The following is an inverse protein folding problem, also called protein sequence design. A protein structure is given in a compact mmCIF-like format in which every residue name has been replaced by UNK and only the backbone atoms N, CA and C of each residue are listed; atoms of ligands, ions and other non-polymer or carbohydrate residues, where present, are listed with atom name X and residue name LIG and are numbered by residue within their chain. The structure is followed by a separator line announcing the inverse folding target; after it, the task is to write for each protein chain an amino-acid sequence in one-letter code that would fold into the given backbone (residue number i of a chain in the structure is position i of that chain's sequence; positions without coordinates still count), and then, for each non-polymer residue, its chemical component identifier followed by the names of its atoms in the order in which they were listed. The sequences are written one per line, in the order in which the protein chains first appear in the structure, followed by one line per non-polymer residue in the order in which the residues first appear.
data_IF_908760014191
#
_entry.id   IF_908760014191
#
_cell.length_a   1.000
_cell.length_b   1.000
_cell.length_c   1.000
_cell.angle_alpha   90.00
_cell.angle_beta   90.00
_cell.angle_gamma   90.00
#
_symmetry.space_group_name_H-M   'P 1'
#
loop_
_entity.id
_entity.type
_entity.pdbx_description
1 polymer ?
#
# COMPACT_ATOMS: atom_id res chain seq x y z
N UNK A 1 -13.41 33.98 -12.37
CA UNK A 1 -12.95 32.81 -12.45
C UNK A 1 -12.96 32.15 -11.45
N UNK A 2 -14.34 30.73 -11.69
CA UNK A 2 -14.90 30.56 -11.18
C UNK A 2 -15.30 28.98 -11.65
N UNK A 3 -14.46 27.77 -11.88
CA UNK A 3 -14.60 26.56 -12.78
C UNK A 3 -14.80 25.74 -11.62
N UNK A 4 -14.23 25.93 -10.48
CA UNK A 4 -13.78 24.94 -9.38
C UNK A 4 -14.94 24.04 -8.29
N UNK A 5 -16.64 25.39 -8.48
CA UNK A 5 -16.88 24.52 -7.37
C UNK A 5 -18.03 23.29 -7.27
N UNK A 6 -18.17 22.98 -8.77
CA UNK A 6 -19.20 21.74 -9.27
C UNK A 6 -18.00 20.19 -8.88
N UNK A 7 -16.80 20.30 -9.17
CA UNK A 7 -16.10 19.28 -9.01
C UNK A 7 -15.17 18.73 -7.09
N UNK A 8 -15.44 19.96 -6.51
CA UNK A 8 -15.05 19.18 -5.08
C UNK A 8 -15.79 18.43 -4.21
N UNK A 9 -17.78 18.80 -4.40
CA UNK A 9 -18.43 17.84 -3.75
C UNK A 9 -18.00 16.34 -4.25
N UNK A 10 -17.85 16.31 -5.84
CA UNK A 10 -17.23 14.96 -6.22
C UNK A 10 -16.58 14.05 -5.54
N UNK A 11 -15.29 14.80 -5.10
CA UNK A 11 -13.98 14.41 -4.78
C UNK A 11 -14.51 13.62 -3.41
N UNK A 12 -15.17 14.20 -2.40
CA UNK A 12 -15.57 14.27 -1.29
C UNK A 12 -16.77 13.09 -0.85
N UNK A 13 -17.14 12.96 -2.05
CA UNK A 13 -18.24 11.65 -2.28
C UNK A 13 -17.53 10.71 -2.50
N UNK A 14 -16.74 10.50 -3.27
CA UNK A 14 -15.67 9.41 -3.86
C UNK A 14 -14.60 8.79 -2.44
N UNK A 15 -14.37 10.09 -1.79
CA UNK A 15 -13.52 9.42 -0.64
C UNK A 15 -14.15 8.75 0.62
N UNK A 16 -15.50 9.30 0.69
CA UNK A 16 -16.55 8.77 1.58
C UNK A 16 -17.13 7.79 0.96
N UNK A 17 -17.44 7.32 -0.04
CA UNK A 17 -17.50 5.61 -0.18
C UNK A 17 -16.84 4.64 0.04
N UNK A 18 -15.25 5.23 -0.60
CA UNK A 18 -14.19 4.13 -0.03
C UNK A 18 -13.89 4.28 1.31
N UNK A 19 -13.87 5.29 1.55
CA UNK A 19 -14.00 5.15 3.05
C UNK A 19 -14.97 3.84 4.08
N UNK A 20 -16.44 4.25 3.62
CA UNK A 20 -17.20 3.11 3.99
C UNK A 20 -16.82 1.61 3.18
N UNK A 21 -16.43 1.47 1.93
CA UNK A 21 -16.01 0.35 1.27
C UNK A 21 -14.78 -0.52 2.33
N UNK A 22 -13.49 0.66 2.51
CA UNK A 22 -12.39 -0.23 3.14
C UNK A 22 -13.11 -0.23 4.60
N UNK A 23 -14.10 0.38 5.38
CA UNK A 23 -14.62 0.14 6.62
C UNK A 23 -15.19 -1.32 6.39
N UNK A 24 -16.75 -1.21 5.54
CA UNK A 24 -17.31 -2.45 5.63
C UNK A 24 -16.41 -3.53 5.23
N UNK A 25 -14.94 -3.93 4.38
CA UNK A 25 -14.06 -4.91 4.08
C UNK A 25 -13.17 -5.24 5.76
N UNK A 26 -12.83 -3.88 6.04
CA UNK A 26 -11.79 -4.23 7.36
C UNK A 26 -12.75 -5.07 8.50
N UNK A 27 -14.08 -4.63 8.52
CA UNK A 27 -14.89 -5.13 9.83
C UNK A 27 -15.36 -6.93 9.68
N UNK A 28 -15.18 -7.28 7.93
CA UNK A 28 -15.07 -8.33 7.35
C UNK A 28 -13.83 -9.75 7.71
N UNK A 29 -12.54 -9.21 7.43
CA UNK A 29 -11.14 -9.11 8.26
C UNK A 29 -11.79 -9.22 9.81
N UNK A 30 -12.01 -8.32 10.17
CA UNK A 30 -11.90 -8.58 11.92
C UNK A 30 -12.57 -9.81 12.06
N UNK A 31 -13.97 -9.62 11.61
CA UNK A 31 -15.13 -10.87 12.02
C UNK A 31 -14.73 -12.32 11.50
N UNK A 32 -13.82 -12.27 10.58
CA UNK A 32 -12.98 -13.50 10.68
C UNK A 32 -11.68 -13.79 10.74
N UNK A 33 -11.35 -12.82 11.82
CA UNK A 33 -9.76 -13.12 12.39
C UNK A 33 -9.70 -13.79 13.69
N UNK A 34 -9.05 -15.05 13.92
CA UNK A 34 -9.05 -16.22 14.73
C UNK A 34 -10.32 -16.95 14.34
N UNK A 35 -11.01 -17.15 13.13
CA UNK A 35 -11.81 -18.39 12.12
C UNK A 35 -11.17 -19.04 11.20
N UNK A 36 -10.29 -17.77 10.46
CA UNK A 36 -9.92 -18.05 9.19
C UNK A 36 -8.37 -17.55 9.45
N UNK A 37 -7.75 -19.27 10.04
CA UNK A 37 -6.78 -19.67 10.67
C UNK A 37 -5.46 -19.72 10.00
N UNK A 38 -5.14 -18.48 9.52
CA UNK A 38 -3.46 -18.59 8.91
C UNK A 38 -2.92 -17.84 9.45
N UNK A 39 -2.13 -18.51 10.21
CA UNK A 39 -1.13 -17.71 11.11
C UNK A 39 0.69 -17.88 10.65
N UNK A 40 1.05 -17.05 10.22
CA UNK A 40 2.15 -16.72 9.89
C UNK A 40 3.34 -16.77 10.64
N UNK A 41 4.17 -17.32 10.61
CA UNK A 41 5.49 -17.51 11.52
C UNK A 41 5.88 -16.52 11.79
N UNK A 42 6.68 -16.08 12.42
CA UNK A 42 7.81 -14.94 12.80
C UNK A 42 8.65 -15.50 13.52
N UNK A 43 9.77 -15.38 12.77
CA UNK A 43 10.95 -16.39 13.91
C UNK A 43 12.13 -15.30 13.78
N UNK A 44 12.69 -15.33 15.29
CA UNK A 44 13.92 -14.66 15.62
C UNK A 44 15.18 -15.55 15.63
N UNK A 45 16.28 -15.28 14.65
CA UNK A 45 17.40 -15.89 14.64
C UNK A 45 18.46 -15.02 15.38
N UNK A 46 19.71 -15.55 15.81
CA UNK A 46 21.11 -15.04 16.54
C UNK A 46 21.99 -15.55 16.25
N UNK A 47 23.35 -15.55 15.85
CA UNK A 47 24.60 -15.91 15.79
C UNK A 47 24.28 -17.13 16.35
N UNK A 48 24.61 -18.76 16.43
CA UNK A 48 25.24 -19.45 16.82
C UNK A 48 23.98 -20.15 17.68
N UNK A 49 22.50 -19.75 17.07
CA UNK A 49 21.40 -19.45 17.63
C UNK A 49 20.20 -20.25 17.10
N UNK A 50 19.99 -21.83 17.03
CA UNK A 50 18.62 -21.68 15.67
C UNK A 50 17.43 -20.89 15.80
N UNK A 51 16.66 -20.82 14.39
CA UNK A 51 15.91 -20.00 14.43
C UNK A 51 14.58 -20.13 15.21
N UNK A 52 14.30 -19.38 16.00
CA UNK A 52 12.96 -19.82 17.28
C UNK A 52 12.06 -19.09 16.66
N UNK A 53 10.73 -19.82 17.17
CA UNK A 53 8.74 -18.99 17.31
C UNK A 53 9.63 -18.00 17.84
N UNK A 54 9.24 -16.85 17.56
CA UNK A 54 9.21 -15.21 18.06
C UNK A 54 7.76 -15.22 18.28
N UNK A 55 6.83 -14.83 17.01
CA UNK A 55 5.55 -14.46 17.40
C UNK A 55 4.91 -15.17 16.11
N UNK A 56 3.79 -15.02 15.97
CA UNK A 56 2.53 -15.46 14.60
C UNK A 56 1.69 -13.98 14.71
N UNK A 57 1.51 -14.04 13.55
CA UNK A 57 0.51 -12.88 12.54
C UNK A 57 -0.61 -13.33 12.03
N UNK A 58 -1.61 -13.63 12.77
CA UNK A 58 -3.04 -13.32 12.39
C UNK A 58 -2.80 -13.07 10.79
N UNK A 59 -3.18 -13.67 9.72
CA UNK A 59 -3.22 -12.81 8.27
C UNK A 59 -4.85 -12.10 8.06
N UNK A 60 -6.14 -12.61 8.63
CA UNK A 60 -6.96 -11.77 8.78
C UNK A 60 -7.18 -10.30 9.26
N UNK A 61 -6.62 -10.12 10.41
CA UNK A 61 -5.87 -9.25 11.77
C UNK A 61 -5.26 -8.19 11.11
N UNK A 62 -4.62 -8.60 10.41
CA UNK A 62 -2.91 -7.79 10.09
C UNK A 62 -3.91 -6.86 8.67
N UNK A 63 -4.16 -7.85 7.55
CA UNK A 63 -4.75 -7.53 6.92
C UNK A 63 -6.35 -6.46 7.19
N UNK A 64 -6.94 -6.66 8.09
CA UNK A 64 -7.96 -5.60 8.64
C UNK A 64 -7.00 -4.41 8.82
N UNK A 65 -6.25 -4.58 9.41
CA UNK A 65 -5.34 -3.16 10.12
C UNK A 65 -4.87 -2.29 9.21
N UNK A 66 -4.71 -3.08 7.72
CA UNK A 66 -3.99 -2.26 6.55
C UNK A 66 -5.07 -1.74 6.11
N UNK A 67 -6.49 -2.34 6.10
CA UNK A 67 -7.83 -1.89 5.63
C UNK A 67 -8.61 -0.55 5.88
N UNK A 68 -8.35 -0.88 7.54
CA UNK A 68 -8.67 0.16 8.59
C UNK A 68 -7.91 1.37 8.28
N UNK A 69 -6.56 1.16 7.96
CA UNK A 69 -5.94 2.49 8.58
C UNK A 69 -6.13 3.29 7.15
N UNK A 70 -6.50 2.34 5.60
CA UNK A 70 -7.27 3.48 4.63
C UNK A 70 -8.67 3.88 4.40
N UNK A 71 -9.10 3.02 5.30
CA UNK A 71 -10.96 3.65 5.80
C UNK A 71 -10.77 4.55 6.49
N UNK A 72 -9.45 5.08 7.46
CA UNK A 72 -9.53 6.26 8.80
C UNK A 72 -9.07 7.35 7.50
N UNK A 73 -8.25 6.83 6.90
CA UNK A 73 -7.22 8.16 5.85
C UNK A 73 -8.40 8.77 5.10
N UNK A 74 -9.45 7.88 4.57
CA UNK A 74 -10.24 8.48 3.55
C UNK A 74 -10.97 9.33 4.43
N UNK A 75 -11.69 8.54 5.27
CA UNK A 75 -12.99 9.24 5.80
C UNK A 75 -12.51 10.36 6.53
N UNK A 76 -10.91 10.89 7.19
CA UNK A 76 -10.69 11.94 7.32
C UNK A 76 -10.23 13.43 6.16
N UNK A 77 -10.13 12.63 5.65
CA UNK A 77 -10.07 13.11 4.48
C UNK A 77 -11.66 13.74 3.48
N UNK A 78 -12.81 13.34 4.03
CA UNK A 78 -14.20 13.33 3.44
C UNK A 78 -14.65 14.45 4.78
N UNK A 79 -14.40 14.41 6.06
CA UNK A 79 -14.64 15.39 7.16
C UNK A 79 -14.48 16.94 6.61
N UNK A 80 -15.43 17.99 7.31
CA UNK A 80 -14.77 19.24 7.90
C UNK A 80 -14.39 19.29 8.91
N UNK A 81 -12.86 19.95 9.52
CA UNK A 81 -12.65 20.84 8.89
C UNK A 81 -11.14 20.29 8.12
N UNK A 82 -11.19 18.96 8.01
CA UNK A 82 -9.51 17.92 7.26
C UNK A 82 -10.11 18.13 6.25
N UNK A 83 -11.27 18.25 5.77
CA UNK A 83 -11.34 18.27 4.37
C UNK A 83 -10.90 19.36 3.48
N UNK A 84 -11.22 20.76 3.86
CA UNK A 84 -10.58 21.68 3.58
C UNK A 84 -9.30 22.02 3.72
N UNK A 85 -8.11 21.50 4.34
CA UNK A 85 -7.19 21.72 4.55
C UNK A 85 -6.30 20.79 3.46
N UNK A 86 -7.18 19.59 2.80
CA UNK A 86 -6.32 18.06 2.02
C UNK A 86 -7.06 19.38 1.03
N UNK A 87 -8.01 19.58 0.72
CA UNK A 87 -8.90 20.55 -0.40
C UNK A 87 -7.80 21.66 -0.74
N UNK A 88 -7.19 21.93 0.11
CA UNK A 88 -6.17 23.38 -0.05
C UNK A 88 -4.81 22.82 -0.42
N UNK A 89 -4.44 21.80 -0.16
CA UNK A 89 -3.15 20.94 -0.09
C UNK A 89 -3.45 20.56 -1.54
N UNK A 90 -4.65 19.71 -2.36
CA UNK A 90 -4.50 19.64 -3.67
C UNK A 90 -4.74 20.82 -4.42
N UNK A 91 -5.00 21.63 -4.08
CA UNK A 91 -5.05 23.36 -4.52
C UNK A 91 -3.38 23.38 -5.01
N UNK A 92 -2.75 23.36 -4.15
CA UNK A 92 -1.54 23.07 -4.27
C UNK A 92 -0.22 22.63 -4.76
N UNK A 93 -1.09 21.14 -5.47
CA UNK A 93 -0.33 20.61 -6.12
C UNK A 93 0.66 19.32 -5.19
N UNK A 94 -0.15 19.53 -4.06
CA UNK A 94 0.33 18.48 -3.13
C UNK A 94 -0.57 17.39 -2.44
N UNK A 95 -0.14 16.52 -2.07
CA UNK A 95 -1.08 15.17 -1.39
C UNK A 95 -0.24 14.97 0.07
N UNK A 96 0.79 15.78 0.81
CA UNK A 96 1.09 15.17 1.99
C UNK A 96 0.64 13.98 2.58
N UNK A 97 -0.22 13.94 2.88
CA UNK A 97 -1.37 13.06 4.26
C UNK A 97 -1.66 11.95 3.57
N UNK A 98 -1.57 11.65 2.24
CA UNK A 98 -2.19 10.31 1.10
C UNK A 98 -0.10 9.51 1.20
N UNK A 99 0.51 10.30 1.06
CA UNK A 99 1.97 9.49 1.87
C UNK A 99 2.12 9.53 3.04
N UNK A 100 1.60 9.16 3.86
CA UNK A 100 1.84 8.92 5.25
C UNK A 100 0.67 7.66 5.22
N UNK A 101 -0.44 7.80 4.62
CA UNK A 101 -0.95 6.59 4.31
C UNK A 101 -0.46 5.49 4.04
N UNK A 102 -0.18 5.86 2.68
CA UNK A 102 0.79 4.77 1.98
C UNK A 102 1.75 4.19 2.29
N UNK A 103 2.31 5.02 2.97
CA UNK A 103 3.98 4.58 3.33
C UNK A 103 3.92 3.16 4.80
N UNK A 104 2.52 3.32 5.28
CA UNK A 104 1.91 2.17 6.25
C UNK A 104 1.15 1.00 5.63
N UNK A 105 0.30 1.54 4.56
CA UNK A 105 -0.64 0.39 4.01
C UNK A 105 0.35 -0.47 3.48
N UNK A 106 1.36 0.47 2.38
CA UNK A 106 2.26 -0.45 1.18
C UNK A 106 3.19 -1.30 2.50
N UNK A 107 3.55 -0.81 2.88
CA UNK A 107 4.70 -1.60 3.94
C UNK A 107 4.43 -2.30 4.80
N UNK A 108 2.94 -2.81 5.42
CA UNK A 108 2.55 -3.16 5.98
C UNK A 108 1.84 -5.01 4.52
N UNK A 109 1.09 -4.46 3.66
CA UNK A 109 1.07 -5.16 2.71
C UNK A 109 2.14 -5.67 2.13
N UNK A 110 3.26 -5.52 1.59
CA UNK A 110 4.62 -6.03 1.10
C UNK A 110 5.28 -7.19 2.57
N UNK A 111 4.95 -6.70 4.42
CA UNK A 111 5.28 -7.60 4.58
C UNK A 111 4.70 -8.71 4.88
N UNK A 112 3.14 -9.04 4.68
CA UNK A 112 2.17 -9.64 4.71
C UNK A 112 2.40 -10.61 3.39
N UNK A 113 2.75 -10.13 2.48
CA UNK A 113 2.84 -10.83 1.33
C UNK A 113 4.35 -11.68 1.18
N UNK A 114 5.39 -11.24 2.11
CA UNK A 114 6.86 -11.66 1.86
C UNK A 114 6.35 -12.81 3.01
N UNK A 115 5.63 -12.70 4.29
CA UNK A 115 5.52 -13.63 4.96
C UNK A 115 4.52 -15.23 4.92
N UNK A 116 3.40 -14.40 3.59
CA UNK A 116 2.75 -15.93 2.87
C UNK A 116 3.85 -16.37 1.78
N UNK A 117 4.52 -16.04 1.42
CA UNK A 117 5.61 -16.59 0.64
C UNK A 117 6.98 -17.19 1.60
N UNK A 118 6.84 -17.26 2.86
CA UNK A 118 8.24 -17.76 3.35
C UNK A 118 8.90 -17.22 3.94
N UNK A 119 9.11 -15.77 3.82
CA UNK A 119 9.64 -15.04 4.62
C UNK A 119 9.59 -14.68 6.01
N UNK A 120 10.28 -15.80 6.87
CA UNK A 120 9.80 -15.43 8.87
C UNK A 120 10.65 -15.04 9.35
N UNK A 121 11.65 -14.15 8.86
CA UNK A 121 12.97 -14.01 9.84
C UNK A 121 12.25 -12.29 9.77
N UNK A 122 12.48 -12.12 11.42
CA UNK A 122 12.10 -10.96 12.05
C UNK A 122 12.75 -9.43 11.59
N UNK A 123 14.46 -10.02 11.44
CA UNK A 123 15.14 -9.25 10.95
C UNK A 123 14.72 -8.32 9.40
N UNK A 124 14.37 -9.59 8.42
CA UNK A 124 14.36 -9.25 7.08
C UNK A 124 12.51 -8.73 7.34
N UNK A 125 11.63 -8.77 7.83
CA UNK A 125 10.63 -8.74 7.86
C UNK A 125 10.60 -6.88 8.09
N UNK A 126 11.67 -6.70 8.66
CA UNK A 126 11.56 -4.71 9.09
C UNK A 126 12.54 -4.59 8.57
N UNK A 127 13.44 -4.93 7.95
CA UNK A 127 14.17 -4.32 6.40
C UNK A 127 13.47 -4.20 5.56
N UNK A 128 12.41 -5.03 5.21
CA UNK A 128 11.11 -5.24 3.94
C UNK A 128 10.76 -4.07 4.39
N UNK A 129 9.84 -3.75 5.47
CA UNK A 129 8.80 -2.85 6.37
C UNK A 129 9.95 -1.14 5.47
N UNK A 130 10.68 -1.10 6.32
CA UNK A 130 11.63 -0.08 6.21
C UNK A 130 11.79 0.69 5.09
N UNK A 131 11.81 -0.70 4.42
CA UNK A 131 12.55 -0.06 3.01
C UNK A 131 11.32 0.26 1.89
N UNK A 132 10.20 -0.40 2.12
CA UNK A 132 8.94 0.08 1.34
C UNK A 132 8.49 1.89 2.15
N UNK A 133 8.47 1.41 3.58
CA UNK A 133 8.09 3.00 4.15
C UNK A 133 8.98 4.09 3.22
N UNK A 134 10.23 3.74 3.33
CA UNK A 134 11.07 4.54 2.75
C UNK A 134 11.66 5.41 1.47
N UNK A 135 10.74 3.99 0.66
CA UNK A 135 10.83 4.65 -0.43
C UNK A 135 9.22 5.49 -0.71
N UNK A 136 8.22 4.94 0.03
CA UNK A 136 7.01 5.97 -0.03
C UNK A 136 7.45 7.38 0.32
N UNK A 137 8.02 7.54 1.68
CA UNK A 137 8.74 8.75 2.61
C UNK A 137 9.35 9.48 1.17
N UNK A 138 10.01 9.11 0.31
CA UNK A 138 10.72 9.26 -1.09
C UNK A 138 9.49 10.16 -1.97
N UNK A 139 8.47 9.74 -1.96
CA UNK A 139 7.86 10.24 -3.20
C UNK A 139 7.04 11.43 -2.02
N UNK A 140 6.98 11.40 -0.91
CA UNK A 140 6.55 12.66 -0.41
C UNK A 140 7.49 13.54 -0.38
N UNK A 141 8.87 13.70 -0.32
CA UNK A 141 9.85 14.27 -0.30
C UNK A 141 9.89 14.94 -2.08
N UNK A 142 9.54 14.04 -2.96
CA UNK A 142 9.33 14.23 -4.51
C UNK A 142 7.78 15.08 -4.73
N UNK A 143 6.93 15.29 -3.99
CA UNK A 143 5.35 15.63 -3.89
C UNK A 143 6.24 17.42 -3.30
N UNK A 144 6.75 17.73 -2.24
CA UNK A 144 7.22 18.80 -1.96
C UNK A 144 8.74 19.32 -3.12
N UNK A 145 8.84 18.99 -3.82
CA UNK A 145 9.80 19.87 -5.06
C UNK A 145 8.69 20.48 -5.56
N UNK A 146 9.06 21.86 -5.94
CA UNK A 146 8.40 23.11 -6.26
C UNK A 146 8.33 23.11 -8.25
N UNK A 147 9.60 22.26 -8.70
CA UNK A 147 9.42 21.89 -9.94
C UNK A 147 9.73 20.59 -10.66
N UNK A 148 8.69 19.96 -11.52
CA UNK A 148 8.70 19.31 -11.87
C UNK A 148 9.47 19.28 -13.65
N UNK A 149 10.00 18.07 -13.41
CA UNK A 149 11.11 17.83 -14.81
C UNK A 149 11.98 16.63 -14.69
N UNK A 150 12.76 16.19 -15.69
CA UNK A 150 13.82 15.43 -15.39
C UNK A 150 14.53 15.37 -14.27
N UNK A 151 15.09 16.31 -14.04
CA UNK A 151 15.92 16.71 -12.80
C UNK A 151 15.46 16.73 -11.70
N UNK A 152 13.62 16.80 -11.41
CA UNK A 152 12.72 16.81 -10.73
C UNK A 152 12.56 15.77 -10.16
N UNK A 153 12.94 14.41 -10.88
CA UNK A 153 12.63 13.32 -10.55
C UNK A 153 13.25 12.22 -9.88
N UNK A 154 14.70 13.27 -9.05
CA UNK A 154 15.64 11.89 -8.18
C UNK A 154 15.15 11.21 -7.37
N UNK A 155 14.14 11.72 -6.53
CA UNK A 155 13.75 11.58 -5.00
C UNK A 155 12.50 9.81 -5.58
N UNK A 156 11.90 10.10 -6.75
CA UNK A 156 11.29 9.58 -7.48
C UNK A 156 11.50 8.10 -7.78
N UNK A 157 12.66 8.11 -8.36
CA UNK A 157 13.91 6.96 -9.07
C UNK A 157 13.94 6.42 -7.86
N UNK A 158 14.93 7.30 -6.84
CA UNK A 158 15.31 6.35 -6.20
C UNK A 158 14.54 6.08 -5.02
N UNK A 159 13.12 6.20 -4.91
CA UNK A 159 12.18 5.56 -3.98
C UNK A 159 11.93 4.16 -5.04
N UNK A 160 11.52 4.53 -6.23
CA UNK A 160 11.53 3.31 -7.39
C UNK A 160 12.25 2.17 -7.06
N UNK A 161 13.49 2.94 -7.04
CA UNK A 161 14.63 1.79 -7.00
C UNK A 161 14.79 1.18 -5.73
N UNK A 162 14.43 1.94 -4.62
CA UNK A 162 14.67 1.09 -3.20
C UNK A 162 13.12 0.16 -3.10
N UNK A 163 11.95 0.81 -3.46
CA UNK A 163 10.62 0.30 -3.59
C UNK A 163 10.49 -1.02 -3.75
N UNK A 164 11.71 -1.62 -5.01
CA UNK A 164 11.31 -2.96 -5.49
C UNK A 164 13.00 -3.95 -4.86
N UNK A 165 13.31 -3.56 -4.38
CA UNK A 165 14.34 -4.41 -3.21
C UNK A 165 13.13 -5.32 -2.38
N UNK A 166 12.19 -5.12 -2.09
CA UNK A 166 11.09 -5.94 -1.08
C UNK A 166 10.40 -6.94 -1.70
N UNK A 167 10.13 -6.39 -3.30
CA UNK A 167 9.06 -7.61 -4.26
C UNK A 167 10.75 -8.39 -4.95
N UNK A 168 12.08 -7.88 -5.18
CA UNK A 168 12.52 -8.93 -4.38
C UNK A 168 13.11 -10.34 -4.22
N UNK A 169 12.94 -9.73 -2.74
CA UNK A 169 13.29 -10.67 -2.03
C UNK A 169 11.87 -11.83 -2.46
N UNK A 170 10.39 -11.09 -2.14
CA UNK A 170 9.48 -11.96 -2.29
C UNK A 170 9.95 -13.08 -3.47
N UNK A 171 10.56 -12.72 -4.83
CA UNK A 171 10.60 -13.08 -6.09
C UNK A 171 11.72 -14.55 -5.72
N UNK A 172 12.52 -14.17 -4.92
CA UNK A 172 13.58 -14.97 -4.75
C UNK A 172 13.22 -16.24 -4.18
N UNK A 173 12.38 -15.70 -2.90
CA UNK A 173 11.65 -17.04 -2.14
C UNK A 173 10.95 -17.81 -2.85
N UNK A 174 9.85 -17.24 -3.83
CA UNK A 174 8.99 -18.16 -4.54
C UNK A 174 10.01 -18.94 -5.60
N UNK A 175 11.38 -18.35 -6.17
CA UNK A 175 11.68 -18.92 -7.50
C UNK A 175 12.56 -20.25 -6.36
N UNK A 176 12.96 -19.88 -5.40
CA UNK A 176 13.75 -21.47 -4.31
C UNK A 176 12.50 -22.27 -3.91
N UNK A 177 11.86 -21.56 -3.26
CA UNK A 177 10.73 -22.90 -2.97
C UNK A 177 10.31 -23.54 -4.29
N UNK A 178 10.08 -23.03 -5.37
CA UNK A 178 9.31 -23.71 -6.76
C UNK A 178 11.17 -24.70 -7.14
N UNK A 179 12.40 -24.51 -7.04
CA UNK A 179 13.65 -25.16 -7.08
C UNK A 179 13.76 -26.18 -6.01
N UNK A 180 13.36 -26.31 -5.10
CA UNK A 180 13.38 -27.35 -4.05
C UNK A 180 12.13 -27.96 -3.73
N UNK A 181 11.18 -27.81 -4.74
CA UNK A 181 9.55 -28.78 -5.25
C UNK A 181 8.80 -28.69 -4.39
N UNK A 182 8.60 -27.26 -3.43
CA UNK A 182 7.55 -26.89 -2.54
C UNK A 182 7.04 -25.75 -2.57
N UNK A 183 6.70 -25.40 -4.04
CA UNK A 183 6.01 -24.04 -4.51
C UNK A 183 4.78 -23.59 -3.73
N UNK A 184 4.73 -22.19 -3.24
CA UNK A 184 3.22 -21.50 -2.88
C UNK A 184 2.36 -22.17 -3.29
N UNK A 185 1.08 -22.13 -2.60
CA UNK A 185 -0.02 -22.27 -3.30
C UNK A 185 -0.31 -21.01 -4.65
N UNK A 186 -1.08 -21.58 -5.31
CA UNK A 186 -2.14 -20.33 -6.63
C UNK A 186 -2.50 -19.26 -5.92
N UNK A 187 -3.06 -19.47 -4.90
CA UNK A 187 -3.70 -18.40 -4.24
C UNK A 187 -2.59 -17.26 -4.11
N UNK A 188 -1.64 -17.91 -3.04
CA UNK A 188 -0.50 -17.12 -2.56
C UNK A 188 0.18 -16.65 -3.91
N UNK A 189 0.72 -17.49 -5.44
CA UNK A 189 1.15 -16.64 -5.96
C UNK A 189 0.58 -15.80 -6.90
N UNK A 190 -1.32 -16.17 -7.37
CA UNK A 190 -1.95 -15.13 -7.73
C UNK A 190 -2.31 -13.90 -6.92
N UNK A 191 -2.19 -13.72 -5.59
CA UNK A 191 -2.40 -12.60 -4.81
C UNK A 191 -0.68 -11.69 -4.71
N UNK A 192 -0.21 -12.17 -4.50
CA UNK A 192 1.63 -11.66 -4.60
C UNK A 192 1.75 -11.25 -6.09
N UNK A 193 1.54 -11.84 -7.26
CA UNK A 193 1.34 -10.99 -8.51
C UNK A 193 0.48 -9.86 -8.75
N UNK A 194 -0.95 -10.26 -8.35
CA UNK A 194 -2.24 -9.20 -8.32
C UNK A 194 -1.68 -7.67 -7.49
N UNK A 195 -0.98 -7.95 -5.88
CA UNK A 195 -0.61 -7.07 -5.32
C UNK A 195 0.29 -6.16 -5.80
N UNK A 196 1.40 -7.24 -6.41
CA UNK A 196 2.84 -6.41 -7.13
C UNK A 196 2.26 -5.39 -8.18
N UNK A 197 1.38 -5.80 -9.30
CA UNK A 197 0.81 -5.05 -10.19
C UNK A 197 -0.13 -3.53 -9.58
N UNK A 198 -0.70 -3.93 -8.51
CA UNK A 198 -1.25 -2.92 -8.08
C UNK A 198 -0.14 -2.00 -7.28
N UNK A 199 0.89 -2.83 -6.70
CA UNK A 199 2.00 -1.78 -6.49
C UNK A 199 2.32 -0.88 -7.51
N UNK A 200 3.44 -1.35 -8.26
CA UNK A 200 3.29 -0.99 -9.77
C UNK A 200 2.64 0.11 -10.43
N UNK A 201 1.31 -0.19 -10.68
CA UNK A 201 0.06 0.48 -10.87
C UNK A 201 0.01 2.07 -9.85
N UNK A 202 0.53 2.21 -8.74
CA UNK A 202 0.51 3.04 -7.91
C UNK A 202 1.44 4.17 -8.19
N UNK A 203 2.87 3.75 -8.74
CA UNK A 203 4.02 4.08 -9.39
C UNK A 203 4.07 4.63 -10.41
N UNK A 204 3.36 4.18 -11.14
CA UNK A 204 3.11 4.40 -12.22
C UNK A 204 2.28 5.45 -12.70
N UNK A 205 1.30 5.33 -12.12
CA UNK A 205 -0.15 6.56 -11.95
C UNK A 205 0.89 8.15 -10.94
N UNK A 206 1.86 7.92 -10.37
CA UNK A 206 2.02 9.30 -9.84
C UNK A 206 2.93 9.86 -10.85
N UNK A 207 4.01 8.74 -11.86
CA UNK A 207 4.60 9.39 -12.80
C UNK A 207 3.73 10.01 -13.76
N UNK A 208 2.67 9.33 -14.09
CA UNK A 208 2.08 9.68 -15.64
C UNK A 208 1.67 11.13 -15.14
N UNK A 209 0.85 11.35 -13.90
CA UNK A 209 0.24 12.37 -13.74
C UNK A 209 1.32 13.60 -13.26
N UNK A 210 2.29 13.50 -12.87
CA UNK A 210 3.42 14.17 -12.88
C UNK A 210 3.90 14.69 -14.20
N UNK A 211 4.69 13.91 -14.98
CA UNK A 211 5.59 13.69 -16.26
C UNK A 211 3.96 14.33 -17.57
N UNK A 212 3.35 13.13 -17.59
CA UNK A 212 2.76 13.29 -18.70
C UNK A 212 1.20 14.44 -18.93
N UNK A 213 1.11 14.46 -17.62
CA UNK A 213 -0.51 15.46 -17.47
C UNK A 213 0.19 16.64 -16.74
N UNK A 214 0.56 17.69 -17.32
CA UNK A 214 0.65 19.15 -16.84
C UNK A 214 -0.79 20.03 -16.86
N UNK A 215 -1.61 19.24 -16.65
CA UNK A 215 -3.09 20.34 -16.57
C UNK A 215 -3.13 21.04 -15.19
N UNK A 216 -4.21 22.00 -14.97
CA UNK A 216 -4.79 22.36 -13.45
C UNK A 216 -5.22 21.18 -12.68
N UNK A 217 -5.94 20.40 -13.47
CA UNK A 217 -6.73 18.85 -13.21
C UNK A 217 -5.90 17.64 -12.52
N UNK A 218 -4.48 17.67 -12.78
CA UNK A 218 -3.22 16.32 -12.75
C UNK A 218 -3.47 15.68 -11.39
N UNK A 219 -3.58 16.66 -10.66
CA UNK A 219 -3.57 16.53 -9.15
C UNK A 219 -4.62 15.53 -8.83
N UNK A 220 -5.85 16.51 -9.38
CA UNK A 220 -7.21 15.94 -8.80
C UNK A 220 -7.63 14.23 -9.59
N UNK A 221 -7.02 14.33 -10.72
CA UNK A 221 -6.83 13.03 -11.44
C UNK A 221 -6.23 12.02 -11.01
N UNK A 222 -4.92 12.30 -10.44
CA UNK A 222 -3.82 11.49 -9.47
C UNK A 222 -4.63 10.91 -8.17
N UNK A 223 -5.04 11.98 -7.59
CA UNK A 223 -6.39 11.42 -6.15
C UNK A 223 -7.32 10.14 -6.55
N UNK A 224 -8.04 10.56 -7.42
CA UNK A 224 -9.05 9.50 -8.61
C UNK A 224 -8.41 8.16 -8.72
N UNK A 225 -6.90 8.16 -9.06
CA UNK A 225 -6.73 6.93 -9.50
C UNK A 225 -6.61 6.11 -8.78
N UNK A 226 -5.34 7.02 -7.37
CA UNK A 226 -5.11 6.53 -5.93
C UNK A 226 -6.06 5.97 -5.28
N UNK A 227 -7.41 6.29 -5.21
CA UNK A 227 -8.60 5.66 -4.29
C UNK A 227 -8.95 4.49 -5.13
N UNK A 228 -9.17 4.31 -6.85
CA UNK A 228 -9.67 3.17 -6.65
C UNK A 228 -8.32 2.16 -7.20
N UNK A 229 -7.51 2.67 -7.12
CA UNK A 229 -6.43 1.59 -6.73
C UNK A 229 -5.84 1.02 -5.43
N UNK A 230 -6.17 1.81 -4.22
CA UNK A 230 -6.49 1.56 -2.74
C UNK A 230 -7.70 0.52 -3.32
N UNK A 231 -8.71 0.57 -3.56
CA UNK A 231 -10.09 -0.15 -3.51
C UNK A 231 -9.69 -1.84 -3.65
N UNK A 232 -8.89 -1.61 -5.08
CA UNK A 232 -8.48 -2.90 -5.32
C UNK A 232 -7.68 -3.46 -4.79
N UNK A 233 -6.54 -2.75 -3.80
CA UNK A 233 -5.50 -3.42 -3.05
C UNK A 233 -6.62 -4.08 -1.85
N UNK A 234 -7.79 -3.31 -1.45
CA UNK A 234 -8.40 -4.13 -0.40
C UNK A 234 -9.19 -4.90 -1.78
N UNK A 235 -9.60 -5.22 -2.05
CA UNK A 235 -10.41 -6.33 -3.24
C UNK A 235 -9.54 -7.10 -2.76
N UNK A 236 -8.30 -7.09 -3.56
CA UNK A 236 -7.29 -8.16 -3.03
C UNK A 236 -6.77 -9.22 -2.34
N UNK A 237 -6.52 -8.04 -1.25
CA UNK A 237 -5.99 -8.38 0.10
C UNK A 237 -7.28 -9.33 0.69
N UNK A 238 -8.42 -8.66 0.58
CA UNK A 238 -9.78 -9.15 1.13
C UNK A 238 -9.96 -10.68 0.41
N UNK A 239 -9.72 -10.95 -0.93
CA UNK A 239 -9.86 -12.39 -1.61
C UNK A 239 -8.51 -13.57 -1.08
N UNK A 240 -7.27 -12.64 -1.36
CA UNK A 240 -6.50 -13.73 -0.66
C UNK A 240 -6.57 -14.21 0.97
N UNK A 241 -7.08 -13.51 1.83
CA UNK A 241 -7.76 -14.14 3.13
C UNK A 241 -9.03 -15.05 3.10
N UNK A 242 -10.04 -14.43 2.17
CA UNK A 242 -10.73 -15.14 2.20
C UNK A 242 -10.87 -16.70 1.39
N UNK A 243 -9.85 -16.47 0.41
CA UNK A 243 -9.80 -18.11 -0.45
C UNK A 243 -8.24 -18.86 0.50
N UNK A 244 -7.46 -18.17 1.28
CA UNK A 244 -6.78 -19.27 2.43
C UNK A 244 -7.11 -19.53 3.50
N UNK A 245 -8.23 -18.86 3.79
CA UNK A 245 -8.88 -19.23 5.09
C UNK A 245 -10.10 -20.13 4.79
#
# INVERSE_FOLDING_TARGET
MTVDGARMPRRALLDAVAAALHLAAGLVLLAGAGRLTVELPVRLSAPGVPAEPFASVDLAAAAAVVVLVSAVARLTASIPPLRDRVDEQLARGRAGWRWLELSQTASITVVLVALLNGVSEAGVLVAIYALAAGAVLLLWIQDRQTKPGPRGLAAFSAGAAIGIVPWGVVALYQVTRLLVGEPVSDVVSAGTVALLVLAAASWFSVWWHRECRRSAHATADAERAATLIGLAHTAALLAVVLLLG
#
